data_IF_549750560939
#
_entry.id   IF_549750560939
#
_cell.length_a   1.000
_cell.length_b   1.000
_cell.length_c   1.000
_cell.angle_alpha   90.00
_cell.angle_beta   90.00
_cell.angle_gamma   90.00
#
_symmetry.space_group_name_H-M   'P 1'
#
loop_
_entity.id
_entity.type
_entity.pdbx_description
1 polymer ?
#
# COMPACT_ATOMS: atom_id res chain seq x y z
N UNK A 1 -11.42 11.60 -15.92
CA UNK A 1 -9.88 12.03 -15.92
C UNK A 1 -9.41 10.88 -16.15
N UNK A 2 -8.26 10.77 -17.23
CA UNK A 2 -7.77 9.34 -17.45
C UNK A 2 -6.56 9.48 -16.94
N UNK A 3 -6.12 7.81 -16.30
CA UNK A 3 -5.08 7.56 -15.03
C UNK A 3 -3.90 8.30 -15.52
N UNK A 4 -3.28 8.75 -16.66
CA UNK A 4 -2.47 9.24 -17.02
C UNK A 4 -2.05 10.62 -16.57
N UNK A 5 -3.65 11.74 -16.96
CA UNK A 5 -3.64 12.67 -16.37
C UNK A 5 -3.50 13.03 -14.72
N UNK A 6 -4.27 12.18 -14.46
CA UNK A 6 -3.82 11.82 -12.51
C UNK A 6 -2.02 11.85 -12.39
N UNK A 7 -1.27 10.81 -12.68
CA UNK A 7 -0.38 10.64 -12.60
C UNK A 7 0.87 11.78 -13.14
N UNK A 8 0.78 12.84 -13.89
CA UNK A 8 1.22 13.83 -14.79
C UNK A 8 1.42 14.53 -13.64
N UNK A 9 0.75 14.88 -12.26
CA UNK A 9 1.01 15.25 -11.69
C UNK A 9 1.94 15.26 -10.48
N UNK A 10 2.70 13.94 -10.69
CA UNK A 10 3.73 13.66 -9.55
C UNK A 10 5.44 14.11 -10.38
N UNK A 11 5.22 14.47 -11.35
CA UNK A 11 6.16 14.87 -12.66
C UNK A 11 7.29 15.23 -12.15
N UNK A 12 8.74 15.07 -11.51
CA UNK A 12 9.21 15.75 -10.89
C UNK A 12 9.15 16.34 -9.72
N UNK A 13 8.28 15.22 -9.04
CA UNK A 13 8.49 15.17 -7.67
C UNK A 13 8.96 14.02 -6.84
N UNK A 14 8.91 14.31 -5.59
CA UNK A 14 9.74 12.97 -4.67
C UNK A 14 8.70 12.72 -4.18
N UNK A 15 8.62 11.01 -4.92
CA UNK A 15 7.49 10.19 -4.24
C UNK A 15 7.91 8.88 -3.26
N UNK A 16 7.10 9.09 -2.29
CA UNK A 16 7.45 7.69 -1.15
C UNK A 16 6.08 6.92 -1.66
N UNK A 17 6.24 5.57 -1.82
CA UNK A 17 5.16 4.52 -1.69
C UNK A 17 5.10 4.01 -0.31
N UNK A 18 3.96 3.51 0.41
CA UNK A 18 3.57 3.02 1.38
C UNK A 18 1.94 2.09 0.81
N UNK A 19 3.08 0.79 0.38
CA UNK A 19 1.87 -0.46 0.24
C UNK A 19 1.51 -0.71 1.11
N UNK A 20 0.14 -1.07 1.31
CA UNK A 20 -0.96 -1.89 2.51
C UNK A 20 -1.11 -3.25 2.13
N UNK A 21 0.05 -4.42 2.18
CA UNK A 21 -0.17 -5.79 1.57
C UNK A 21 -1.30 -6.18 1.92
N UNK A 22 -1.98 -6.14 3.47
CA UNK A 22 -3.14 -7.05 3.49
C UNK A 22 -4.33 -6.14 3.06
N UNK A 23 -4.72 -5.29 2.97
CA UNK A 23 -6.00 -4.53 2.16
C UNK A 23 -6.14 -4.76 0.60
N UNK A 24 -4.55 -4.84 -0.10
CA UNK A 24 -4.68 -5.04 -1.55
C UNK A 24 -5.17 -6.34 -2.07
N UNK A 25 -4.06 -7.35 -1.05
CA UNK A 25 -3.99 -8.71 -1.12
C UNK A 25 -5.34 -9.01 -0.97
N UNK A 26 -6.51 -8.73 0.47
CA UNK A 26 -7.52 -9.53 0.47
C UNK A 26 -8.43 -8.31 -0.51
N UNK A 27 -8.92 -7.49 -1.34
CA UNK A 27 -8.91 -7.09 -2.42
C UNK A 27 -8.90 -7.69 -3.89
N UNK A 28 -7.44 -8.54 -3.58
CA UNK A 28 -6.92 -8.64 -4.91
C UNK A 28 -8.15 -10.27 -5.12
N UNK A 29 -7.99 -11.06 -3.83
CA UNK A 29 -8.82 -12.30 -3.90
C UNK A 29 -10.28 -11.87 -4.27
N UNK A 30 -11.04 -11.10 -3.82
CA UNK A 30 -12.57 -10.63 -3.89
C UNK A 30 -12.39 -10.16 -5.49
N UNK A 31 -11.53 -9.29 -6.48
CA UNK A 31 -11.47 -9.18 -7.79
C UNK A 31 -10.75 -9.78 -8.95
N UNK A 32 -10.57 -11.64 -8.32
CA UNK A 32 -10.08 -12.23 -9.18
C UNK A 32 -8.98 -11.93 -10.13
N UNK A 33 -7.67 -11.30 -9.72
CA UNK A 33 -7.01 -10.58 -10.42
C UNK A 33 -5.53 -9.79 -9.27
N UNK A 34 -4.72 -10.07 -9.14
CA UNK A 34 -3.42 -9.78 -9.03
C UNK A 34 -2.54 -8.86 -9.28
N UNK A 35 -2.27 -7.56 -8.83
CA UNK A 35 -0.88 -6.92 -9.06
C UNK A 35 0.32 -7.34 -8.59
N UNK A 36 0.84 -7.54 -10.04
CA UNK A 36 2.61 -7.41 -10.33
C UNK A 36 3.26 -6.30 -9.84
N UNK A 37 3.82 -6.82 -8.30
CA UNK A 37 4.57 -5.65 -7.66
C UNK A 37 5.74 -5.14 -8.46
N UNK A 38 6.27 -5.74 -8.88
CA UNK A 38 7.74 -5.13 -9.68
C UNK A 38 6.74 -4.49 -10.72
N UNK A 39 6.07 -4.41 -11.77
CA UNK A 39 5.48 -3.89 -12.74
C UNK A 39 4.88 -3.04 -12.04
N UNK A 40 4.41 -2.86 -11.00
CA UNK A 40 3.75 -1.63 -10.19
C UNK A 40 4.41 -0.48 -9.64
N UNK A 41 5.87 -0.46 -9.24
CA UNK A 41 6.90 -0.31 -9.03
C UNK A 41 7.71 0.40 -10.13
N UNK A 42 7.97 -0.33 -11.48
CA UNK A 42 8.49 -0.05 -12.84
C UNK A 42 7.11 0.82 -13.24
N UNK A 43 5.90 1.20 -12.89
CA UNK A 43 4.77 2.15 -13.79
C UNK A 43 5.04 3.24 -12.79
N UNK A 44 5.23 3.16 -11.58
CA UNK A 44 5.00 4.80 -11.10
C UNK A 44 6.19 5.07 -10.80
N UNK A 45 7.56 4.46 -11.30
CA UNK A 45 8.81 4.88 -11.69
C UNK A 45 8.74 6.24 -13.03
N UNK A 46 7.73 5.35 -13.89
CA UNK A 46 7.84 6.68 -15.06
C UNK A 46 7.46 7.61 -14.91
N UNK A 47 6.63 7.95 -14.09
CA UNK A 47 5.75 9.02 -13.16
C UNK A 47 6.58 10.18 -12.48
N UNK A 48 7.77 9.71 -11.68
CA UNK A 48 8.49 10.52 -10.58
C UNK A 48 9.61 10.30 -9.86
N UNK A 49 10.09 11.14 -9.30
CA UNK A 49 11.30 10.48 -9.16
C UNK A 49 11.17 9.70 -7.75
N UNK A 50 10.78 8.98 -7.94
CA UNK A 50 10.62 7.40 -6.87
C UNK A 50 11.79 7.45 -5.72
N UNK A 51 11.49 7.30 -4.42
CA UNK A 51 12.49 7.71 -3.29
C UNK A 51 12.47 5.81 -2.92
N UNK A 52 11.32 5.24 -3.11
CA UNK A 52 11.13 3.86 -2.21
C UNK A 52 9.99 3.56 -2.30
N UNK A 53 9.38 1.92 -2.26
CA UNK A 53 8.07 1.44 -2.22
C UNK A 53 8.32 0.22 -1.02
N UNK A 54 7.62 0.74 -0.02
CA UNK A 54 7.35 0.28 1.25
C UNK A 54 6.81 -0.54 1.03
N UNK A 55 6.72 -2.13 1.45
CA UNK A 55 5.67 -2.96 1.53
C UNK A 55 5.11 -3.61 3.15
N UNK A 56 4.07 -3.41 3.67
CA UNK A 56 3.80 -3.64 4.54
C UNK A 56 2.73 -5.04 4.53
N UNK A 57 3.40 -5.75 5.66
CA UNK A 57 2.96 -7.24 5.81
C UNK A 57 3.06 -7.53 7.07
N UNK A 58 1.94 -8.28 7.62
CA UNK A 58 1.54 -8.92 8.90
C UNK A 58 2.23 -10.69 8.60
N UNK A 59 3.03 -10.80 9.43
CA UNK A 59 3.96 -11.91 8.93
C UNK A 59 2.76 -13.11 10.49
N UNK A 60 2.58 -14.75 9.50
CA UNK A 60 2.04 -15.77 10.42
C UNK A 60 3.32 -15.81 11.23
N UNK A 61 3.25 -17.01 12.27
CA UNK A 61 3.81 -17.40 13.37
C UNK A 61 4.42 -18.77 12.56
N UNK A 62 5.72 -18.99 12.76
CA UNK A 62 6.55 -19.67 11.97
C UNK A 62 5.83 -21.44 12.18
N UNK A 63 4.96 -21.81 13.01
CA UNK A 63 4.32 -23.37 12.80
C UNK A 63 2.88 -22.88 11.86
N UNK A 64 3.17 -22.06 11.59
CA UNK A 64 1.44 -21.28 10.72
C UNK A 64 1.30 -21.95 9.07
N UNK A 65 0.79 -22.88 8.39
CA UNK A 65 0.88 -23.36 7.45
C UNK A 65 1.28 -22.59 6.18
N UNK A 66 0.91 -21.25 6.49
CA UNK A 66 1.27 -20.15 5.17
C UNK A 66 2.51 -19.42 5.39
N UNK A 67 3.42 -19.94 6.90
CA UNK A 67 4.82 -19.13 7.00
C UNK A 67 5.40 -19.20 5.83
N UNK A 68 5.85 -20.55 5.01
CA UNK A 68 6.64 -20.44 3.92
C UNK A 68 6.83 -20.04 3.21
N UNK A 69 5.30 -20.33 2.45
CA UNK A 69 4.74 -19.23 1.64
C UNK A 69 4.71 -17.73 1.11
N UNK A 70 4.86 -17.30 2.59
CA UNK A 70 5.01 -16.01 2.42
C UNK A 70 6.39 -15.61 2.82
N UNK A 71 7.23 -16.12 3.07
CA UNK A 71 8.75 -16.39 3.39
C UNK A 71 9.41 -16.33 1.88
N UNK A 72 8.83 -16.91 0.80
CA UNK A 72 9.31 -17.02 -0.01
C UNK A 72 8.67 -16.04 -0.77
N UNK A 73 7.96 -15.48 -0.89
CA UNK A 73 7.25 -14.22 -1.71
C UNK A 73 7.59 -12.86 -0.88
N UNK A 74 8.14 -12.88 0.69
CA UNK A 74 8.81 -11.86 0.64
C UNK A 74 10.61 -11.78 0.09
N UNK A 75 10.83 -12.72 0.26
CA UNK A 75 12.38 -13.22 -0.74
C UNK A 75 12.46 -12.75 -1.96
N UNK A 76 11.23 -12.76 -2.31
CA UNK A 76 11.00 -12.66 -4.03
C UNK A 76 11.04 -10.89 -3.88
N UNK A 77 10.30 -10.45 -3.48
CA UNK A 77 9.98 -9.08 -3.45
C UNK A 77 11.06 -8.02 -2.90
N UNK A 78 11.82 -8.70 -1.89
CA UNK A 78 13.22 -7.75 -1.09
C UNK A 78 14.25 -7.38 -1.99
N UNK A 79 14.14 -7.89 -3.10
CA UNK A 79 15.22 -7.14 -4.19
C UNK A 79 15.11 -6.17 -4.94
N UNK A 80 13.30 -5.65 -5.29
CA UNK A 80 12.56 -4.31 -5.42
C UNK A 80 12.08 -3.34 -4.71
N UNK A 81 11.26 -3.86 -3.06
CA UNK A 81 10.91 -3.03 -2.26
C UNK A 81 11.48 -3.64 -0.99
N UNK A 82 11.36 -2.30 0.19
CA UNK A 82 12.11 -2.13 1.68
C UNK A 82 10.36 -3.09 2.18
N UNK A 83 11.05 -4.20 2.76
CA UNK A 83 9.85 -4.76 3.57
C UNK A 83 9.96 -4.26 5.35
N UNK A 84 8.25 -3.97 5.20
CA UNK A 84 8.35 -3.90 6.73
C UNK A 84 7.59 -4.64 7.05
N UNK A 85 7.95 -5.17 8.27
CA UNK A 85 6.84 -6.50 8.46
C UNK A 85 6.66 -7.00 10.62
N UNK A 86 5.51 -7.11 10.46
CA UNK A 86 5.28 -7.44 12.28
C UNK A 86 4.87 -9.16 12.36
N UNK A 87 5.04 -9.25 13.16
CA UNK A 87 4.26 -10.78 13.54
C UNK A 87 3.06 -10.68 13.97
N UNK A 88 2.03 -11.67 13.66
CA UNK A 88 0.83 -11.49 13.92
C UNK A 88 1.02 -12.35 15.42
N UNK A 89 -0.26 -11.45 15.97
CA UNK A 89 -0.69 -11.93 17.12
C UNK A 89 -1.73 -12.71 17.10
N UNK A 90 -2.02 -14.38 18.15
CA UNK A 90 -2.71 -15.23 18.02
C UNK A 90 -3.13 -15.01 19.66
N UNK A 91 -4.57 -14.59 19.88
CA UNK A 91 -5.20 -14.71 21.35
C UNK A 91 -6.23 -15.78 21.73
N UNK A 92 -6.09 -16.83 22.51
CA UNK A 92 -6.93 -17.50 22.70
C UNK A 92 -8.26 -16.84 23.16
N UNK A 93 -9.19 -16.88 22.47
CA UNK A 93 -10.60 -16.07 22.77
C UNK A 93 -11.84 -17.71 22.59
N UNK A 94 -12.38 -17.90 24.19
CA UNK A 94 -13.49 -19.28 23.95
C UNK A 94 -13.54 -20.44 23.57
N UNK A 95 -11.81 -20.58 23.74
CA UNK A 95 -11.58 -22.20 22.86
C UNK A 95 -11.16 -22.17 21.54
N UNK A 96 -11.32 -21.09 20.76
CA UNK A 96 -10.84 -20.19 19.38
C UNK A 96 -9.48 -19.95 19.46
N UNK A 97 -8.44 -19.29 18.33
CA UNK A 97 -7.65 -18.68 18.72
C UNK A 97 -7.67 -17.61 17.74
N UNK A 98 -8.20 -16.22 17.92
CA UNK A 98 -8.48 -15.15 17.02
C UNK A 98 -6.76 -14.58 16.58
N UNK A 99 -6.62 -14.24 15.28
CA UNK A 99 -5.30 -13.87 14.66
C UNK A 99 -5.75 -12.24 14.51
N UNK A 100 -4.95 -11.85 15.56
CA UNK A 100 -4.65 -10.18 15.02
C UNK A 100 -3.54 -9.50 14.82
N UNK A 101 -4.07 -8.38 14.02
CA UNK A 101 -2.61 -7.40 13.28
C UNK A 101 -3.17 -6.75 12.09
N UNK A 102 -3.05 -5.84 12.11
CA UNK A 102 -2.73 -4.90 10.69
C UNK A 102 -1.10 -4.28 10.78
N UNK A 103 -1.33 -3.36 9.37
CA UNK A 103 -0.22 -2.32 10.03
C UNK A 103 -0.52 -0.84 9.46
N UNK A 104 -1.51 -0.54 9.84
CA UNK A 104 -2.03 0.66 9.85
C UNK A 104 -1.41 1.78 10.70
N UNK A 105 -0.84 1.82 11.87
CA UNK A 105 -0.04 2.30 12.73
C UNK A 105 1.62 2.25 12.26
N UNK A 106 2.02 1.32 12.12
CA UNK A 106 3.34 1.63 11.51
C UNK A 106 4.19 2.30 10.13
N UNK A 107 2.44 2.28 9.06
CA UNK A 107 2.08 2.80 7.28
C UNK A 107 2.21 4.52 8.29
N UNK A 108 1.65 4.81 9.02
CA UNK A 108 1.33 6.54 9.75
C UNK A 108 2.44 6.46 9.92
N UNK A 109 3.18 5.97 10.89
CA UNK A 109 4.36 6.37 11.67
C UNK A 109 6.15 6.40 10.81
N UNK A 110 5.95 5.71 9.49
CA UNK A 110 6.55 5.87 8.38
C UNK A 110 6.99 6.98 8.02
N UNK A 111 5.58 7.00 7.57
CA UNK A 111 4.68 8.34 6.44
C UNK A 111 5.28 9.90 7.52
N UNK A 112 5.00 9.23 8.91
CA UNK A 112 5.43 11.05 9.48
C UNK A 112 6.94 11.09 9.77
N UNK A 113 8.01 10.01 9.97
CA UNK A 113 9.38 9.81 10.14
C UNK A 113 9.60 10.40 8.44
N UNK A 114 8.84 9.89 7.37
CA UNK A 114 10.16 10.01 5.91
C UNK A 114 9.33 11.52 4.81
N UNK A 115 8.16 12.26 5.94
CA UNK A 115 7.41 12.90 4.80
C UNK A 115 8.16 14.19 3.98
N UNK A 116 9.37 14.69 5.31
CA UNK A 116 10.26 15.95 5.01
C UNK A 116 10.46 15.55 3.75
N UNK A 117 11.33 15.00 3.37
CA UNK A 117 12.10 14.23 2.31
C UNK A 117 10.60 14.25 1.42
N UNK A 118 9.73 14.05 1.38
CA UNK A 118 9.04 13.98 -0.10
C UNK A 118 8.18 14.87 -0.14
N UNK A 119 7.87 15.15 -2.00
CA UNK A 119 7.05 15.76 -1.97
C UNK A 119 5.20 15.56 -1.76
N UNK A 120 5.36 13.81 -2.52
CA UNK A 120 4.08 13.45 -2.63
C UNK A 120 4.18 12.10 -1.89
N UNK A 121 3.42 11.60 -1.37
CA UNK A 121 2.66 10.50 -0.47
C UNK A 121 1.59 9.55 -1.35
N UNK A 122 2.23 8.28 -1.62
CA UNK A 122 1.44 7.14 -2.44
C UNK A 122 1.06 6.30 -0.99
N UNK A 123 -0.13 6.76 -0.53
CA UNK A 123 -0.81 4.94 0.37
C UNK A 123 -2.01 4.05 -0.40
N UNK A 124 -0.58 3.10 -0.92
CA UNK A 124 -1.34 2.04 -1.66
C UNK A 124 -2.68 1.13 -0.86
N UNK A 125 -3.71 1.70 -0.50
CA UNK A 125 -4.61 0.81 0.48
C UNK A 125 -5.91 1.51 0.04
N UNK A 126 -7.30 1.40 0.40
CA UNK A 126 -8.57 1.58 0.60
C UNK A 126 -9.12 1.69 1.99
N UNK A 127 -8.80 1.53 2.18
CA UNK A 127 -8.94 2.14 3.78
C UNK A 127 -9.06 3.60 4.59
N UNK A 128 -10.32 3.68 4.81
CA UNK A 128 -10.63 5.08 5.87
C UNK A 128 -9.60 5.30 6.93
N UNK A 129 -9.29 4.58 7.41
CA UNK A 129 -8.60 4.50 8.68
C UNK A 129 -7.04 5.61 8.27
N UNK A 130 -7.24 5.93 7.18
CA UNK A 130 -5.65 7.12 6.70
C UNK A 130 -6.54 7.89 6.24
N UNK A 131 -7.83 8.07 6.64
CA UNK A 131 -8.16 9.53 6.32
C UNK A 131 -7.82 11.11 7.28
N UNK A 132 -7.63 10.34 8.37
CA UNK A 132 -7.22 11.73 9.06
C UNK A 132 -5.53 12.22 9.10
N UNK A 133 -4.27 10.69 8.45
CA UNK A 133 -3.41 10.80 7.79
C UNK A 133 -3.42 12.08 6.69
N UNK A 134 -4.39 12.12 5.82
CA UNK A 134 -4.71 12.89 4.83
C UNK A 134 -4.60 14.30 5.44
N UNK A 135 -5.49 14.75 6.47
CA UNK A 135 -5.50 15.66 7.03
C UNK A 135 -4.18 16.20 7.85
N UNK A 136 -3.20 16.01 8.21
CA UNK A 136 -1.84 15.71 8.96
C UNK A 136 -0.94 16.24 8.08
N UNK A 137 -1.03 15.69 6.75
CA UNK A 137 -0.19 15.73 5.37
C UNK A 137 -0.68 16.85 4.29
N UNK A 138 -1.81 16.99 4.28
CA UNK A 138 -2.32 18.66 3.68
C UNK A 138 -1.98 19.83 4.09
N UNK A 139 -2.30 19.51 5.67
CA UNK A 139 -2.83 21.00 6.55
C UNK A 139 -1.69 21.41 7.72
N UNK A 140 -0.98 20.09 7.56
CA UNK A 140 0.10 20.39 8.44
C UNK A 140 1.66 20.26 8.15
N UNK A 141 1.82 19.33 7.06
CA UNK A 141 2.95 19.24 6.11
C UNK A 141 2.99 19.50 4.78
N UNK A 142 1.80 20.67 4.41
CA UNK A 142 1.73 20.93 3.08
C UNK A 142 2.38 20.27 1.74
N UNK A 143 1.80 19.04 1.88
CA UNK A 143 2.75 18.16 1.01
C UNK A 143 1.07 17.35 0.24
N UNK A 144 1.42 16.96 -0.23
CA UNK A 144 0.42 15.99 -1.23
C UNK A 144 0.63 14.18 -1.41
N UNK A 145 -0.83 13.78 -0.89
CA UNK A 145 -1.19 12.44 -0.71
C UNK A 145 -1.99 11.85 -2.11
N UNK A 146 -1.78 10.43 -2.94
CA UNK A 146 -2.56 10.36 -3.59
C UNK A 146 -2.76 8.54 -3.03
N UNK A 147 -4.53 8.45 -2.67
CA UNK A 147 -4.26 6.98 -2.49
C UNK A 147 -4.41 6.25 -4.02
N UNK A 148 -4.08 4.57 -3.86
CA UNK A 148 -4.25 3.94 -5.05
C UNK A 148 -5.34 2.59 -4.09
N UNK A 149 -5.85 2.00 -4.45
CA UNK A 149 -6.33 1.04 -3.96
C UNK A 149 -8.06 0.77 -5.56
N UNK A 150 -8.42 -0.91 -5.21
CA UNK A 150 -9.30 -1.29 -5.61
C UNK A 150 -10.63 -0.20 -5.79
N UNK A 151 -10.98 -0.30 -7.09
CA UNK A 151 -12.55 0.60 -7.36
C UNK A 151 -13.05 0.37 -5.86
N UNK A 152 -13.85 -1.03 -5.74
CA UNK A 152 -15.00 -1.55 -5.27
C UNK A 152 -14.50 -1.47 -3.93
N UNK A 153 -13.16 -1.94 -3.54
CA UNK A 153 -12.40 -2.18 -1.93
C UNK A 153 -12.10 -0.36 -1.52
N UNK A 154 -12.15 0.63 -2.76
CA UNK A 154 -11.58 2.08 -1.86
C UNK A 154 -12.81 2.45 -1.07
N UNK A 155 -12.70 3.24 0.03
CA UNK A 155 -13.74 3.50 0.54
C UNK A 155 -14.31 5.22 0.29
N UNK A 156 -15.89 5.48 0.69
CA UNK A 156 -16.13 5.95 -0.42
C UNK A 156 -15.20 7.78 -0.17
N UNK A 157 -15.07 8.03 1.13
CA UNK A 157 -14.49 9.81 1.83
C UNK A 157 -12.80 9.18 1.31
N UNK A 158 -12.26 8.23 0.42
CA UNK A 158 -11.12 8.08 -0.05
C UNK A 158 -11.54 8.73 -1.50
N UNK A 159 -12.78 8.39 -1.74
CA UNK A 159 -12.73 8.88 -3.51
C UNK A 159 -13.30 10.38 -3.60
N UNK A 160 -13.28 10.65 -2.64
CA UNK A 160 -13.66 12.20 -2.18
C UNK A 160 -12.14 13.27 -2.26
N UNK A 161 -11.27 12.11 -2.16
CA UNK A 161 -9.98 12.63 -2.14
C UNK A 161 -8.69 12.69 -3.31
N UNK A 162 -7.72 12.80 -3.96
CA UNK A 162 -6.87 12.61 -4.80
C UNK A 162 -6.71 11.11 -4.87
N UNK A 163 -6.85 10.55 -5.80
CA UNK A 163 -7.16 9.05 -5.81
C UNK A 163 -6.96 8.25 -7.17
N UNK A 164 -6.45 7.26 -6.98
CA UNK A 164 -6.08 6.60 -8.91
C UNK A 164 -6.92 4.87 -8.41
N UNK A 165 -7.89 4.62 -9.06
CA UNK A 165 -8.02 2.80 -9.22
C UNK A 165 -7.23 2.36 -9.85
N UNK A 166 -6.81 1.44 -8.88
CA UNK A 166 -5.67 0.28 -9.72
C UNK A 166 -6.42 -0.53 -10.79
N UNK A 167 -7.38 -0.56 -10.72
CA UNK A 167 -8.13 -1.44 -12.35
C UNK A 167 -8.05 -0.44 -13.44
N UNK A 168 -7.92 1.03 -13.65
CA UNK A 168 -7.37 1.88 -14.35
C UNK A 168 -6.28 1.75 -15.30
N UNK A 169 -5.20 1.34 -14.08
CA UNK A 169 -3.77 0.57 -14.58
C UNK A 169 -3.53 -0.91 -15.04
N UNK A 170 -4.55 -1.72 -14.71
CA UNK A 170 -4.45 -3.09 -14.66
C UNK A 170 -3.81 -3.66 -15.78
N UNK A 171 -3.90 -3.08 -17.01
CA UNK A 171 -3.35 -3.52 -18.02
C UNK A 171 -1.59 -3.48 -18.06
N UNK A 172 -1.30 -2.37 -17.05
CA UNK A 172 0.07 -2.11 -16.92
C UNK A 172 0.99 -2.86 -15.78
N UNK A 173 -0.43 -3.34 -14.72
CA UNK A 173 0.31 -3.93 -13.46
C UNK A 173 -0.18 -5.30 -13.44
N UNK A 174 -0.96 -5.52 -13.57
CA UNK A 174 -1.51 -6.84 -13.39
C UNK A 174 -0.30 -8.64 -13.59
N UNK A 175 -0.49 -9.05 -12.80
CA UNK A 175 0.05 -10.47 -12.67
C UNK A 175 -0.01 -11.59 -13.69
N UNK A 176 0.60 -11.64 -14.96
CA UNK A 176 -0.01 -12.61 -15.59
C UNK A 176 0.98 -14.07 -15.38
#
# INVERSE_FOLDING_TARGET
MEAKNLLEKLKNKKVGVFYDGANLYHASQKYEWQVDLKKFREFISRYCDLQFVNYYLVIPAKNDIVYHSTQRFLNKINSFMTIKKKELKYTPVGGLVEKKGNMDVEIVLDIVRTIDNLDVIIVASGDSDFLELKNYVIKEKMKNILFMGYKENMAWELRLCWHLYINRIRNEVELK
#
